data_IF_329770452638
#
_entry.id   IF_329770452638
#
_cell.length_a   1.000
_cell.length_b   1.000
_cell.length_c   1.000
_cell.angle_alpha   90.00
_cell.angle_beta   90.00
_cell.angle_gamma   90.00
#
_symmetry.space_group_name_H-M   'P 1'
#
loop_
_entity.id
_entity.type
_entity.pdbx_description
1 polymer ?
#
# COMPACT_ATOMS: atom_id res chain seq x y z
N UNK A 1 12.30 9.15 -18.91
CA UNK A 1 11.31 8.53 -18.03
C UNK A 1 12.46 8.51 -16.63
N UNK A 2 11.93 8.86 -15.66
CA UNK A 2 12.48 8.52 -14.36
C UNK A 2 11.22 8.38 -13.15
N UNK A 3 11.80 7.06 -13.17
CA UNK A 3 10.86 6.58 -11.51
C UNK A 3 11.63 7.60 -10.14
N UNK A 4 10.73 8.36 -9.64
CA UNK A 4 11.37 9.06 -8.56
C UNK A 4 10.87 8.45 -7.66
N UNK A 5 12.11 7.69 -6.75
CA UNK A 5 11.55 6.94 -5.50
C UNK A 5 10.97 8.13 -4.85
N UNK A 6 9.63 8.14 -3.76
CA UNK A 6 9.38 8.77 -2.93
C UNK A 6 9.78 9.96 -2.26
N UNK A 7 11.09 9.38 -1.68
CA UNK A 7 11.94 9.91 -0.79
C UNK A 7 13.11 11.15 -0.92
N UNK A 8 12.56 11.39 -2.00
CA UNK A 8 13.56 12.66 -3.20
C UNK A 8 12.98 13.42 -3.82
N UNK A 9 11.47 13.94 -3.61
CA UNK A 9 10.57 15.22 -3.98
C UNK A 9 9.98 15.83 -3.10
N UNK A 10 9.80 17.19 -3.41
CA UNK A 10 8.84 18.06 -2.60
C UNK A 10 7.53 17.81 -3.00
N UNK A 11 6.98 17.46 -3.80
CA UNK A 11 5.74 17.28 -4.72
C UNK A 11 6.24 16.49 -6.03
N UNK A 12 5.21 15.62 -5.60
CA UNK A 12 4.93 14.70 -6.54
C UNK A 12 4.15 14.78 -8.08
N UNK A 13 3.98 13.74 -8.86
CA UNK A 13 3.12 14.37 -10.00
C UNK A 13 1.65 14.46 -9.68
N UNK A 14 0.97 15.18 -10.34
CA UNK A 14 -0.16 16.13 -9.88
C UNK A 14 0.24 16.88 -8.73
N UNK A 15 0.88 17.31 -8.39
CA UNK A 15 1.04 18.18 -7.31
C UNK A 15 0.86 18.02 -5.97
N UNK A 16 0.63 16.21 -5.55
CA UNK A 16 0.80 15.65 -4.75
C UNK A 16 1.82 16.12 -3.54
N UNK A 17 1.82 16.73 -2.55
CA UNK A 17 2.87 17.32 -1.40
C UNK A 17 3.93 15.58 -1.07
N UNK A 18 4.72 15.62 -0.81
CA UNK A 18 5.64 14.15 -0.08
C UNK A 18 5.39 14.07 1.55
N UNK A 19 4.76 15.14 1.71
CA UNK A 19 4.29 15.19 3.44
C UNK A 19 2.80 14.46 3.52
N UNK A 20 2.19 14.14 2.51
CA UNK A 20 1.15 13.41 2.26
C UNK A 20 1.33 12.16 2.81
N UNK A 21 2.65 11.47 2.10
CA UNK A 21 3.34 10.22 2.60
C UNK A 21 4.31 9.86 3.36
N UNK A 22 4.91 11.09 3.88
CA UNK A 22 5.91 11.10 4.77
C UNK A 22 5.81 11.87 5.85
N UNK A 23 5.86 11.82 7.20
CA UNK A 23 6.40 12.80 8.44
C UNK A 23 7.58 12.76 8.92
N UNK A 24 7.71 14.80 8.77
CA UNK A 24 9.47 14.71 9.25
C UNK A 24 9.78 14.92 10.53
N UNK A 25 10.67 13.87 10.90
CA UNK A 25 11.49 13.94 11.95
C UNK A 25 12.32 14.94 12.10
N UNK A 26 12.40 15.49 13.74
CA UNK A 26 12.93 16.45 14.45
C UNK A 26 14.67 16.74 13.86
N UNK A 27 15.26 15.21 13.82
CA UNK A 27 16.14 15.06 13.47
C UNK A 27 16.50 14.95 12.11
N UNK A 28 15.49 15.14 11.40
CA UNK A 28 15.85 15.33 9.91
C UNK A 28 16.07 14.44 9.06
N UNK A 29 15.46 12.97 9.85
CA UNK A 29 14.98 11.98 9.09
C UNK A 29 13.28 11.74 8.97
N UNK A 30 12.65 10.94 8.06
CA UNK A 30 11.07 10.93 7.71
C UNK A 30 10.62 9.36 8.19
N UNK A 31 9.51 9.62 8.64
CA UNK A 31 8.62 8.23 8.64
C UNK A 31 7.95 8.14 7.77
N UNK A 32 7.18 6.76 7.31
CA UNK A 32 5.97 6.69 6.41
C UNK A 32 5.11 6.97 7.47
N UNK A 33 4.10 7.67 6.59
CA UNK A 33 2.88 8.02 7.11
C UNK A 33 1.63 6.67 6.89
N UNK A 34 1.18 6.35 7.88
CA UNK A 34 -0.56 5.22 7.73
C UNK A 34 -1.36 6.50 7.27
N UNK A 35 -2.28 5.93 6.28
CA UNK A 35 -2.76 6.93 5.36
C UNK A 35 -4.26 5.68 5.39
N UNK A 36 -5.19 6.26 6.17
CA UNK A 36 -6.46 5.57 6.57
C UNK A 36 -7.36 5.78 5.14
N UNK A 37 -8.07 4.91 5.10
CA UNK A 37 -8.68 4.32 4.10
C UNK A 37 -9.70 3.10 3.92
N UNK A 38 -10.96 2.88 3.20
CA UNK A 38 -12.08 2.27 3.36
C UNK A 38 -11.30 1.08 2.26
N UNK A 39 -11.73 0.07 2.53
CA UNK A 39 -12.09 -1.25 1.43
C UNK A 39 -13.33 -2.34 1.48
N UNK A 40 -14.18 -2.47 0.55
CA UNK A 40 -15.27 -3.37 0.79
C UNK A 40 -16.36 -2.84 2.20
N UNK A 41 -16.34 -1.70 2.26
CA UNK A 41 -17.13 -0.99 3.54
C UNK A 41 -16.27 -1.12 4.98
N UNK A 42 -15.11 -1.84 4.92
CA UNK A 42 -14.36 -2.02 6.34
C UNK A 42 -13.31 -0.73 6.56
N UNK A 43 -13.09 -0.47 7.54
CA UNK A 43 -12.10 0.60 7.91
C UNK A 43 -10.81 0.04 7.28
N UNK A 44 -10.08 0.34 6.85
CA UNK A 44 -8.20 -0.11 6.38
C UNK A 44 -7.31 1.46 6.45
N UNK A 45 -6.15 0.74 6.08
CA UNK A 45 -5.06 2.11 6.00
C UNK A 45 -3.88 1.25 5.09
N UNK A 46 -3.38 1.71 4.74
CA UNK A 46 -2.48 1.58 3.64
C UNK A 46 -0.72 2.01 4.27
N UNK A 47 0.40 2.05 3.81
CA UNK A 47 1.70 2.78 3.18
C UNK A 47 1.75 2.80 2.09
N UNK A 48 2.45 3.87 1.91
CA UNK A 48 3.31 4.56 0.61
C UNK A 48 4.76 4.62 0.12
N UNK A 49 5.32 3.55 -0.18
CA UNK A 49 6.94 3.69 -0.35
C UNK A 49 7.42 4.18 -1.39
N UNK A 50 6.79 3.87 -2.60
CA UNK A 50 6.79 4.08 -4.23
C UNK A 50 6.05 4.59 -4.68
N UNK A 51 6.18 5.21 -5.96
CA UNK A 51 5.28 5.99 -6.77
C UNK A 51 6.20 5.99 -8.17
N UNK A 52 5.40 5.66 -8.92
CA UNK A 52 5.26 5.70 -10.26
C UNK A 52 4.72 6.48 -11.25
N UNK A 53 5.11 7.63 -12.54
CA UNK A 53 4.32 7.71 -13.18
C UNK A 53 4.73 7.88 -14.60
N UNK A 54 3.53 7.80 -15.67
CA UNK A 54 3.63 6.94 -17.14
C UNK A 54 4.35 5.63 -16.94
N UNK A 55 3.66 4.76 -16.31
CA UNK A 55 4.07 3.45 -16.05
C UNK A 55 2.55 2.94 -16.38
N UNK A 56 1.99 1.84 -17.44
CA UNK A 56 0.98 1.01 -17.91
C UNK A 56 0.90 -0.23 -16.53
N UNK A 57 2.60 -0.41 -16.48
CA UNK A 57 2.38 -2.18 -15.73
C UNK A 57 3.69 -1.79 -14.52
N UNK A 58 3.38 -2.94 -14.43
CA UNK A 58 4.57 -3.11 -13.17
C UNK A 58 4.43 -4.35 -12.56
N UNK A 59 6.32 -5.17 -12.82
CA UNK A 59 6.32 -6.34 -13.31
C UNK A 59 6.85 -6.86 -11.23
N UNK A 60 6.62 -8.15 -11.27
CA UNK A 60 8.04 -8.69 -10.43
C UNK A 60 9.16 -9.00 -10.56
N UNK A 61 10.46 -8.53 -9.78
CA UNK A 61 11.45 -8.32 -9.80
C UNK A 61 12.37 -9.23 -9.62
N UNK A 62 13.11 -10.60 -9.74
CA UNK A 62 13.73 -11.25 -9.32
C UNK A 62 14.62 -11.07 -7.70
N UNK A 63 14.07 -11.37 -6.59
CA UNK A 63 15.30 -11.55 -5.91
C UNK A 63 15.72 -12.61 -5.71
N UNK A 64 17.32 -12.67 -5.61
CA UNK A 64 17.99 -13.87 -5.36
C UNK A 64 18.44 -14.31 -3.40
N UNK A 65 17.84 -15.23 -3.21
CA UNK A 65 18.21 -15.80 -1.60
C UNK A 65 19.01 -17.13 -1.53
N UNK A 66 20.26 -17.16 -1.27
CA UNK A 66 21.46 -17.77 -0.91
C UNK A 66 21.64 -18.72 -0.11
N UNK A 67 20.86 -20.33 -0.30
CA UNK A 67 20.78 -21.49 0.71
C UNK A 67 21.92 -22.47 -0.19
N UNK A 68 22.51 -22.94 0.99
CA UNK A 68 23.61 -24.43 0.88
C UNK A 68 22.43 -25.35 0.40
N UNK A 69 21.17 -25.86 1.03
CA UNK A 69 20.46 -26.73 -0.18
C UNK A 69 19.14 -26.36 0.29
N UNK A 70 18.28 -26.97 -1.04
CA UNK A 70 17.03 -26.90 -0.96
C UNK A 70 16.12 -27.93 -0.13
N UNK A 71 15.35 -27.15 0.66
CA UNK A 71 14.27 -27.88 1.07
C UNK A 71 12.63 -27.41 0.47
N UNK A 72 12.14 -28.11 -0.24
CA UNK A 72 10.53 -27.54 -0.35
C UNK A 72 9.48 -27.36 0.74
N UNK A 73 9.76 -27.96 1.64
CA UNK A 73 8.78 -28.01 3.13
C UNK A 73 9.43 -25.93 3.63
N UNK A 74 10.88 -26.49 4.18
CA UNK A 74 11.41 -25.44 4.84
C UNK A 74 12.45 -24.35 3.60
N UNK A 75 12.03 -23.70 2.66
CA UNK A 75 13.26 -23.33 1.74
C UNK A 75 14.36 -22.20 2.91
N UNK A 76 13.51 -21.43 3.80
CA UNK A 76 14.58 -20.71 4.28
C UNK A 76 15.21 -21.34 5.28
N UNK A 77 15.56 -22.67 6.14
CA UNK A 77 16.15 -23.99 6.97
C UNK A 77 18.12 -23.61 6.43
N UNK A 78 18.53 -23.56 5.30
CA UNK A 78 19.84 -23.31 5.31
C UNK A 78 20.24 -22.22 4.65
N UNK A 79 19.50 -21.55 4.74
CA UNK A 79 19.92 -19.85 4.29
C UNK A 79 21.68 -19.90 4.29
N UNK A 80 22.42 -19.39 3.25
CA UNK A 80 23.58 -18.97 3.75
C UNK A 80 23.84 -17.88 4.81
N UNK A 81 25.03 -18.54 5.23
CA UNK A 81 25.33 -17.09 6.77
C UNK A 81 26.32 -17.45 7.03
N UNK A 82 27.15 -15.83 7.32
CA UNK A 82 28.65 -16.20 7.82
C UNK A 82 28.90 -16.87 8.82
N UNK A 83 30.43 -16.35 9.24
CA UNK A 83 30.85 -17.10 10.45
C UNK A 83 30.45 -16.98 11.90
N UNK A 84 29.49 -15.54 12.00
CA UNK A 84 28.92 -15.20 13.26
C UNK A 84 27.81 -15.59 13.25
N UNK A 85 27.05 -16.83 11.86
CA UNK A 85 25.87 -17.34 11.75
C UNK A 85 24.85 -15.70 10.86
N UNK A 86 25.05 -14.83 11.09
CA UNK A 86 24.34 -13.82 10.37
C UNK A 86 23.96 -14.24 8.95
N UNK A 87 22.61 -14.27 8.38
CA UNK A 87 22.36 -14.63 7.21
C UNK A 87 22.72 -13.54 6.24
N UNK A 88 23.35 -13.82 5.30
CA UNK A 88 23.37 -13.44 3.84
C UNK A 88 22.14 -12.77 3.16
N UNK A 89 22.63 -11.34 2.90
CA UNK A 89 22.03 -10.15 2.26
C UNK A 89 21.16 -10.82 1.26
N UNK A 90 19.91 -10.63 0.48
CA UNK A 90 19.54 -10.57 -0.60
C UNK A 90 20.22 -10.52 -1.76
N UNK A 91 20.08 -10.75 -3.21
CA UNK A 91 20.61 -9.86 -4.01
C UNK A 91 19.54 -9.65 -4.78
N UNK A 92 19.47 -8.34 -5.31
CA UNK A 92 18.57 -7.72 -6.34
C UNK A 92 19.21 -7.49 -7.72
N UNK A 93 18.57 -7.40 -8.89
CA UNK A 93 19.15 -7.55 -10.08
C UNK A 93 19.02 -6.12 -10.59
N UNK A 94 17.75 -5.38 -9.98
CA UNK A 94 17.26 -4.08 -10.43
C UNK A 94 17.63 -3.15 -9.31
N UNK A 95 18.33 -1.86 -9.67
CA UNK A 95 18.00 -0.76 -8.83
C UNK A 95 17.05 0.43 -8.93
N UNK A 96 16.90 1.38 -7.99
CA UNK A 96 16.00 2.10 -7.98
C UNK A 96 16.36 3.60 -9.35
N UNK A 97 17.22 3.13 -10.14
CA UNK A 97 17.79 4.13 -10.61
C UNK A 97 17.19 3.39 -12.43
N UNK A 98 17.04 2.07 -12.18
CA UNK A 98 16.52 1.67 -13.23
C UNK A 98 14.80 2.12 -13.49
N UNK A 99 14.96 2.45 -15.15
CA UNK A 99 13.48 2.24 -15.37
C UNK A 99 12.83 1.15 -15.43
N UNK A 100 13.12 0.18 -15.31
CA UNK A 100 12.71 -1.03 -15.09
C UNK A 100 12.05 -1.61 -12.90
N UNK A 101 12.54 -0.62 -12.37
CA UNK A 101 12.81 -1.15 -11.41
C UNK A 101 11.39 -1.59 -10.23
N UNK A 102 10.94 -2.38 -9.47
CA UNK A 102 10.01 -2.72 -9.28
C UNK A 102 10.18 -3.04 -7.39
N UNK A 103 9.23 -2.47 -6.69
CA UNK A 103 9.40 -2.95 -5.30
C UNK A 103 8.45 -4.53 -4.62
N UNK A 104 7.73 -5.03 -5.96
CA UNK A 104 7.69 -6.16 -6.03
C UNK A 104 8.45 -7.63 -6.64
N UNK A 105 8.98 -8.08 -5.47
CA UNK A 105 9.73 -9.43 -6.11
C UNK A 105 9.03 -10.70 -5.82
N UNK A 106 9.77 -11.94 -6.80
CA UNK A 106 9.83 -13.09 -6.91
C UNK A 106 10.75 -13.19 -6.26
N UNK A 107 11.02 -14.53 -4.88
CA UNK A 107 12.13 -14.96 -4.16
C UNK A 107 12.23 -16.26 -5.06
N UNK A 108 13.53 -16.06 -5.76
CA UNK A 108 14.61 -17.35 -5.86
C UNK A 108 15.68 -18.11 -4.90
N UNK A 109 15.14 -19.15 -4.31
CA UNK A 109 16.40 -19.82 -3.75
C UNK A 109 17.60 -20.69 -4.54
N UNK A 110 18.56 -20.06 -4.51
CA UNK A 110 19.61 -20.26 -5.49
C UNK A 110 20.52 -21.38 -4.30
N UNK A 111 20.76 -21.97 -4.84
CA UNK A 111 21.86 -23.67 -4.05
C UNK A 111 22.96 -23.56 -4.46
N UNK A 112 23.71 -22.86 -3.82
CA UNK A 112 25.23 -22.39 -3.72
C UNK A 112 26.12 -23.45 -3.38
N UNK A 113 27.39 -23.80 -3.68
CA UNK A 113 28.21 -24.92 -2.55
C UNK A 113 28.52 -24.60 -1.01
N UNK A 114 29.01 -25.48 -0.33
CA UNK A 114 28.76 -25.07 1.29
C UNK A 114 29.84 -23.65 1.19
N UNK A 115 31.01 -24.52 0.73
CA UNK A 115 31.78 -23.39 0.53
C UNK A 115 31.41 -21.55 0.21
N UNK A 116 30.67 -21.80 0.07
CA UNK A 116 30.67 -20.36 -0.69
C UNK A 116 30.56 -19.37 0.38
N UNK A 117 30.89 -17.93 0.63
CA UNK A 117 30.98 -16.90 1.22
C UNK A 117 29.81 -16.14 0.93
N UNK A 118 28.93 -15.31 1.47
CA UNK A 118 28.21 -14.11 1.23
C UNK A 118 28.65 -13.13 1.10
N UNK A 119 29.85 -13.13 0.47
CA UNK A 119 30.59 -11.90 -0.14
C UNK A 119 30.76 -12.42 -1.56
N UNK A 120 31.00 -13.92 -2.06
CA UNK A 120 30.68 -14.60 -3.48
C UNK A 120 30.18 -13.94 -3.99
N UNK A 121 28.68 -13.84 -3.87
CA UNK A 121 27.81 -13.49 -5.03
C UNK A 121 27.01 -12.27 -4.68
N UNK A 122 27.42 -10.83 -4.91
CA UNK A 122 26.87 -9.52 -4.75
C UNK A 122 26.53 -8.84 -5.76
N UNK A 123 26.01 -9.51 -7.16
CA UNK A 123 25.78 -8.89 -8.37
C UNK A 123 24.66 -10.13 -9.00
N UNK A 124 23.76 -9.90 -9.08
CA UNK A 124 22.84 -11.03 -9.98
C UNK A 124 23.33 -11.49 -11.26
N UNK A 125 24.24 -10.87 -11.86
CA UNK A 125 25.31 -10.82 -13.05
C UNK A 125 26.27 -12.42 -12.85
N UNK A 126 26.84 -12.22 -11.82
CA UNK A 126 27.53 -13.09 -11.28
C UNK A 126 27.03 -14.38 -10.80
N UNK A 127 25.96 -14.59 -10.60
CA UNK A 127 24.95 -15.21 -9.81
C UNK A 127 24.84 -16.43 -10.82
N UNK A 128 23.88 -15.20 -11.75
CA UNK A 128 23.27 -16.03 -13.13
C UNK A 128 24.39 -16.58 -13.85
N UNK A 129 25.51 -15.65 -14.08
CA UNK A 129 26.70 -16.70 -14.98
C UNK A 129 27.08 -17.97 -14.38
N UNK A 130 26.79 -18.26 -12.81
CA UNK A 130 27.30 -19.28 -12.49
C UNK A 130 26.42 -20.67 -12.54
N UNK A 131 25.25 -20.45 -13.56
CA UNK A 131 24.30 -21.35 -13.59
C UNK A 131 23.81 -22.20 -12.68
N UNK A 132 22.90 -21.81 -11.36
CA UNK A 132 23.19 -22.69 -10.07
C UNK A 132 21.72 -23.00 -10.00
N UNK A 133 21.29 -24.40 -9.22
CA UNK A 133 20.21 -24.32 -9.37
C UNK A 133 19.21 -23.52 -8.57
N UNK A 134 18.11 -22.93 -8.98
CA UNK A 134 17.54 -21.79 -8.44
C UNK A 134 15.82 -22.79 -8.47
N UNK A 135 15.05 -22.23 -7.75
CA UNK A 135 13.62 -23.11 -7.19
C UNK A 135 12.78 -20.90 -6.54
N UNK A 136 11.33 -21.46 -7.04
CA UNK A 136 10.88 -20.27 -7.05
C UNK A 136 10.50 -20.28 -5.66
N UNK A 137 10.41 -18.89 -5.35
CA UNK A 137 9.26 -18.97 -3.59
C UNK A 137 8.10 -17.73 -3.54
N UNK A 138 7.72 -17.56 -2.63
CA UNK A 138 6.98 -16.94 -2.72
C UNK A 138 7.24 -15.33 -2.91
N UNK A 139 5.87 -14.52 -3.23
CA UNK A 139 6.13 -12.85 -3.56
C UNK A 139 5.85 -12.09 -2.56
N UNK A 140 7.01 -11.16 -2.79
CA UNK A 140 7.24 -10.18 -1.62
C UNK A 140 7.45 -8.63 -1.61
N UNK A 141 6.70 -7.67 -0.86
CA UNK A 141 6.72 -6.17 -1.46
C UNK A 141 8.37 -5.70 -0.63
N UNK A 142 9.25 -5.11 -0.89
CA UNK A 142 10.54 -4.99 -0.56
C UNK A 142 10.93 -3.62 -1.60
N UNK A 143 10.60 -2.34 -0.58
CA UNK A 143 11.11 -0.95 -1.30
C UNK A 143 12.39 -0.44 -0.58
N UNK A 144 13.39 -0.19 -2.12
CA UNK A 144 14.96 0.45 -1.79
C UNK A 144 14.59 1.40 -0.63
N UNK A 145 15.30 1.74 0.13
CA UNK A 145 14.70 2.95 1.24
C UNK A 145 16.05 3.94 1.19
N UNK A 146 15.65 5.21 1.38
CA UNK A 146 16.95 5.63 2.02
C UNK A 146 17.53 5.37 3.50
N UNK A 147 18.70 6.23 3.79
CA UNK A 147 19.21 5.77 5.23
C UNK A 147 18.38 7.23 5.70
N UNK A 148 17.39 7.75 5.76
CA UNK A 148 17.00 8.94 6.57
C UNK A 148 15.40 8.88 6.37
N UNK A 149 15.44 7.39 5.71
CA UNK A 149 13.45 6.73 6.06
C UNK A 149 14.02 6.22 7.60
N UNK A 150 13.67 6.27 8.46
CA UNK A 150 12.81 5.04 9.65
C UNK A 150 11.64 4.57 10.10
N UNK A 151 11.16 4.25 11.19
CA UNK A 151 9.62 3.55 11.53
C UNK A 151 9.28 4.57 12.56
N UNK A 152 10.19 5.64 12.36
CA UNK A 152 10.05 6.21 14.14
C UNK A 152 9.75 5.30 14.97
N UNK A 153 10.13 6.26 16.78
CA UNK A 153 9.32 5.37 18.37
C UNK A 153 8.51 4.51 18.36
N UNK A 154 7.99 3.10 18.89
CA UNK A 154 6.90 2.71 18.92
C UNK A 154 5.99 2.40 17.49
N UNK A 155 5.04 1.28 17.85
CA UNK A 155 4.48 1.10 16.42
C UNK A 155 3.16 2.02 16.23
N UNK A 156 3.55 2.07 14.50
CA UNK A 156 2.14 3.13 13.99
C UNK A 156 0.76 2.60 14.74
N UNK A 157 0.31 3.57 14.61
CA UNK A 157 -1.55 3.67 14.70
C UNK A 157 -1.83 4.08 13.83
N UNK A 158 -3.42 3.48 13.51
CA UNK A 158 -4.46 3.85 12.63
C UNK A 158 -5.12 5.36 12.71
N UNK A 159 -4.90 6.48 12.31
CA UNK A 159 -5.01 7.68 12.14
C UNK A 159 -6.21 7.81 12.87
N UNK A 160 -7.48 6.97 12.12
CA UNK A 160 -8.92 7.42 12.97
C UNK A 160 -8.98 6.66 13.94
N UNK A 161 -9.01 5.02 13.80
CA UNK A 161 -9.29 4.37 15.10
C UNK A 161 -8.43 4.43 15.84
N UNK A 162 -7.02 4.56 16.22
CA UNK A 162 -6.18 4.67 17.02
C UNK A 162 -5.23 3.29 17.56
N UNK A 163 -6.24 2.34 17.16
CA UNK A 163 -5.17 1.25 17.34
C UNK A 163 -4.02 0.88 16.48
N UNK A 164 -3.53 -0.52 16.70
CA UNK A 164 -1.96 -0.38 15.69
C UNK A 164 -2.44 -0.50 15.07
N UNK A 165 -1.03 -0.72 14.04
CA UNK A 165 -1.61 -1.33 12.51
C UNK A 165 -0.33 -2.45 12.76
N UNK A 166 -0.50 -3.22 10.69
CA UNK A 166 0.39 -4.47 10.80
C UNK A 166 1.90 -3.72 10.84
N UNK A 167 3.18 -4.62 11.16
CA UNK A 167 4.51 -4.07 11.17
C UNK A 167 4.83 -3.58 9.54
N UNK A 168 4.76 -2.76 9.41
CA UNK A 168 5.70 -2.12 8.21
C UNK A 168 7.38 -2.11 8.97
N UNK A 169 8.45 -3.27 8.31
CA UNK A 169 9.62 -3.26 9.44
C UNK A 169 10.65 -2.53 8.53
N UNK A 170 11.59 -2.18 9.08
CA UNK A 170 13.04 -2.09 8.06
C UNK A 170 13.35 -3.26 7.93
N UNK A 171 13.94 -3.50 6.77
CA UNK A 171 13.87 -4.55 5.81
C UNK A 171 16.05 -4.98 6.14
N UNK A 172 16.22 -6.45 5.74
CA UNK A 172 17.80 -6.58 5.92
C UNK A 172 18.28 -5.52 4.96
N UNK A 173 19.55 -5.65 4.83
CA UNK A 173 19.94 -4.88 3.65
C UNK A 173 20.40 -5.93 2.86
N UNK A 174 20.08 -5.88 1.40
CA UNK A 174 20.56 -6.40 0.01
C UNK A 174 21.41 -5.65 -1.18
N UNK A 175 21.64 -6.64 -1.33
CA UNK A 175 22.87 -6.27 -2.84
C UNK A 175 22.13 -6.08 -4.06
N UNK A 176 22.63 -4.76 -4.33
CA UNK A 176 22.30 -4.49 -5.73
C UNK A 176 23.12 -3.78 -6.59
N UNK A 177 22.96 -4.67 -7.89
CA UNK A 177 24.81 -4.24 -8.90
C UNK A 177 25.92 -3.95 -7.80
N UNK A 178 26.43 -4.58 -7.25
CA UNK A 178 27.35 -5.11 -6.11
C UNK A 178 27.69 -4.25 -4.69
N UNK A 179 26.24 -3.00 -4.51
CA UNK A 179 26.31 -2.63 -3.60
C UNK A 179 24.99 -3.10 -2.52
N UNK A 180 25.78 -2.71 -1.04
CA UNK A 180 24.81 -2.87 -0.15
C UNK A 180 23.73 -1.57 0.40
N UNK A 181 22.63 -2.14 0.07
CA UNK A 181 21.48 -1.12 0.07
C UNK A 181 20.67 -1.81 1.10
N UNK A 182 19.77 -0.35 2.03
CA UNK A 182 19.12 -0.51 2.76
C UNK A 182 17.66 -0.99 2.27
N UNK A 183 16.99 -1.60 2.34
CA UNK A 183 15.94 -2.20 2.36
C UNK A 183 14.35 -1.78 3.19
N UNK A 184 13.31 -1.69 2.85
CA UNK A 184 11.92 -1.85 3.99
C UNK A 184 11.19 -2.87 3.56
N UNK A 185 10.94 -3.76 4.94
CA UNK A 185 9.80 -5.06 4.06
C UNK A 185 8.50 -4.55 4.18
N UNK A 186 7.77 -4.40 2.73
CA UNK A 186 5.92 -4.38 3.39
C UNK A 186 4.79 -5.83 3.40
N UNK A 187 5.66 -6.76 3.56
CA UNK A 187 4.61 -7.78 3.81
C UNK A 187 4.68 -8.66 2.80
N UNK A 188 4.35 -9.87 2.50
CA UNK A 188 4.58 -10.53 1.45
C UNK A 188 3.33 -11.75 1.25
N UNK A 189 2.94 -12.14 0.06
CA UNK A 189 1.29 -12.39 -0.33
C UNK A 189 0.20 -11.71 -0.44
N UNK A 190 0.44 -10.05 -0.28
CA UNK A 190 -0.52 -9.10 0.14
C UNK A 190 -0.94 -8.19 -1.22
N UNK A 191 -0.57 -9.09 -2.72
CA UNK A 191 -1.26 -8.78 -4.00
C UNK A 191 -0.87 -9.85 -4.74
N UNK A 192 -1.45 -9.98 -5.76
CA UNK A 192 -1.59 -10.84 -6.95
C UNK A 192 -1.11 -10.38 -8.15
N UNK A 193 -0.44 -11.47 -9.11
CA UNK A 193 0.31 -11.17 -10.39
C UNK A 193 -0.31 -12.11 -11.47
N UNK A 194 -0.11 -12.00 -12.40
CA UNK A 194 -0.56 -12.69 -13.94
C UNK A 194 0.91 -13.46 -14.54
N UNK A 195 0.37 -14.70 -15.00
CA UNK A 195 1.51 -15.75 -15.62
C UNK A 195 2.84 -15.05 -16.20
N UNK A 196 2.59 -13.41 -16.80
CA UNK A 196 3.41 -12.99 -17.08
C UNK A 196 4.50 -12.08 -16.03
N UNK A 197 3.66 -12.13 -14.56
CA UNK A 197 5.18 -11.51 -13.85
C UNK A 197 4.28 -10.13 -13.93
N UNK A 198 3.05 -9.32 -14.22
CA UNK A 198 2.81 -8.37 -14.29
C UNK A 198 2.23 -8.40 -13.13
N UNK A 199 2.45 -7.30 -11.73
CA UNK A 199 1.51 -7.21 -10.51
C UNK A 199 0.35 -6.41 -11.32
N UNK A 200 -0.96 -7.33 -10.36
CA UNK A 200 -2.61 -6.69 -10.95
C UNK A 200 -2.70 -5.28 -9.72
N UNK A 201 -3.00 -4.36 -10.66
CA UNK A 201 -3.39 -2.91 -9.73
C UNK A 201 -4.49 -3.30 -9.13
N UNK A 202 -4.83 -2.33 -7.80
CA UNK A 202 -6.28 -2.05 -7.54
C UNK A 202 -6.82 -0.50 -8.16
N UNK A 203 -7.88 0.20 -8.02
CA UNK A 203 -8.38 1.29 -8.00
C UNK A 203 -8.44 1.88 -6.77
N UNK A 204 -7.69 2.82 -6.88
CA UNK A 204 -7.67 3.63 -5.32
C UNK A 204 -7.85 5.01 -5.30
N UNK A 205 -9.46 5.69 -4.63
CA UNK A 205 -10.07 6.26 -5.12
C UNK A 205 -9.76 7.40 -4.22
N UNK A 206 -9.23 9.11 -4.31
CA UNK A 206 -9.31 9.98 -3.49
C UNK A 206 -10.17 10.56 -4.14
N UNK A 207 -11.15 11.00 -2.71
CA UNK A 207 -12.14 11.98 -2.87
C UNK A 207 -12.21 13.33 -2.88
N UNK A 208 -12.04 14.45 -3.74
CA UNK A 208 -12.23 15.80 -3.52
C UNK A 208 -14.36 16.09 -3.78
N UNK A 209 -14.15 17.46 -2.32
CA UNK A 209 -15.52 18.25 -3.36
C UNK A 209 -14.96 18.46 -4.74
N UNK A 210 -16.65 18.66 -5.34
CA UNK A 210 -16.54 19.39 -6.99
C UNK A 210 -16.18 21.11 -6.85
N UNK A 211 -15.44 21.56 -7.72
CA UNK A 211 -15.29 22.79 -7.31
C UNK A 211 -13.54 23.16 -6.57
N UNK A 212 -13.33 22.18 -5.92
CA UNK A 212 -11.98 21.90 -5.08
C UNK A 212 -10.59 21.55 -6.00
N UNK A 213 -9.65 22.55 -5.45
CA UNK A 213 -8.25 21.73 -6.37
C UNK A 213 -7.96 19.80 -5.58
N UNK A 214 -7.59 19.22 -6.49
CA UNK A 214 -7.31 17.95 -6.36
C UNK A 214 -6.20 17.68 -5.49
N UNK A 215 -5.08 18.74 -5.39
CA UNK A 215 -4.42 18.52 -3.80
C UNK A 215 -5.49 18.10 -2.15
N UNK A 216 -6.58 18.85 -2.58
CA UNK A 216 -7.36 18.67 -1.28
C UNK A 216 -7.95 16.91 -0.87
N UNK A 217 -7.80 15.98 -2.15
CA UNK A 217 -7.91 14.35 -2.14
C UNK A 217 -7.10 14.04 -0.83
N UNK A 218 -6.30 14.07 -0.63
CA UNK A 218 -5.48 13.53 0.30
C UNK A 218 -5.95 13.56 1.77
N UNK A 219 -6.79 14.68 2.19
CA UNK A 219 -7.05 15.49 3.04
C UNK A 219 -8.36 14.02 4.18
N UNK A 220 -8.65 13.59 2.92
CA UNK A 220 -9.88 12.93 3.55
C UNK A 220 -9.50 11.22 3.27
N UNK A 221 -10.26 10.00 3.56
CA UNK A 221 -9.61 8.85 3.59
C UNK A 221 -9.79 8.16 2.68
N UNK A 222 -9.20 7.53 1.59
CA UNK A 222 -8.99 7.04 0.37
C UNK A 222 -10.16 5.59 0.46
N UNK A 223 -10.31 5.48 -0.54
CA UNK A 223 -11.22 4.05 -1.13
C UNK A 223 -10.13 3.16 -1.91
N UNK A 224 -9.39 1.83 -1.29
CA UNK A 224 -8.99 1.05 -1.91
C UNK A 224 -9.99 -0.32 -2.56
N UNK A 225 -10.04 -0.28 -3.89
CA UNK A 225 -10.80 -1.21 -4.59
C UNK A 225 -10.22 -2.84 -4.38
N UNK A 226 -10.79 -3.70 -4.96
CA UNK A 226 -10.38 -5.11 -5.24
C UNK A 226 -9.65 -5.28 -6.21
N UNK A 227 -9.73 -4.82 -7.38
CA UNK A 227 -9.49 -4.71 -8.61
C UNK A 227 -9.01 -3.42 -9.70
N UNK A 228 -8.95 -3.63 -10.98
CA UNK A 228 -8.99 -2.12 -11.35
C UNK A 228 -10.38 -1.63 -11.67
N UNK A 229 -9.95 -0.51 -12.35
CA UNK A 229 -11.51 0.52 -12.30
C UNK A 229 -12.23 -0.36 -12.96
N UNK A 230 -13.37 0.09 -13.15
CA UNK A 230 -14.25 -0.74 -13.52
C UNK A 230 -14.20 -2.58 -13.77
N UNK A 231 -13.28 -2.79 -13.15
CA UNK A 231 -13.20 -4.66 -13.28
C UNK A 231 -13.26 -4.85 -12.09
N UNK A 232 -14.12 -5.42 -11.03
CA UNK A 232 -14.33 -5.45 -9.79
C UNK A 232 -14.27 -6.65 -9.48
N UNK A 233 -12.97 -7.33 -8.97
CA UNK A 233 -12.66 -8.45 -8.61
C UNK A 233 -13.35 -9.10 -6.58
N UNK A 234 -13.34 -10.51 -6.65
CA UNK A 234 -13.54 -10.63 -5.36
C UNK A 234 -12.92 -10.02 -4.42
N UNK A 235 -12.79 -9.51 -2.92
CA UNK A 235 -11.56 -9.46 -2.04
C UNK A 235 -11.53 -10.96 -1.36
N UNK A 236 -10.07 -10.61 -1.97
CA UNK A 236 -9.39 -12.67 -1.31
C UNK A 236 -8.92 -11.90 0.33
N UNK A 237 -9.00 -12.72 1.10
CA UNK A 237 -8.54 -12.20 2.64
C UNK A 237 -8.35 -13.88 3.04
N UNK A 238 -7.50 -13.84 3.05
CA UNK A 238 -6.56 -15.11 4.37
C UNK A 238 -5.88 -14.49 5.55
N UNK A 239 -6.67 -15.54 6.44
CA UNK A 239 -6.24 -14.62 8.31
C UNK A 239 -5.78 -13.24 7.87
N UNK A 240 -7.12 -12.62 7.94
CA UNK A 240 -7.11 -10.61 7.92
C UNK A 240 -6.21 -10.48 7.08
N UNK A 241 -5.34 -11.32 6.09
CA UNK A 241 -4.27 -10.32 4.96
C UNK A 241 -5.05 -10.87 3.70
N UNK A 242 -5.12 -9.09 3.21
CA UNK A 242 -5.93 -8.98 1.95
C UNK A 242 -4.44 -9.61 1.07
N UNK A 243 -5.17 -9.90 -0.42
CA UNK A 243 -4.01 -10.73 -1.81
C UNK A 243 -4.35 -9.83 -2.45
N UNK A 244 -4.51 -8.26 -2.15
CA UNK A 244 -4.90 -7.01 -3.28
C UNK A 244 -4.17 -5.84 -2.71
N UNK A 245 -4.60 -4.58 -3.26
CA UNK A 245 -3.58 -3.68 -2.55
C UNK A 245 -2.42 -3.29 -2.55
N UNK A 246 -1.41 -4.44 -2.95
CA UNK A 246 0.05 -3.71 -2.81
C UNK A 246 0.14 -2.94 -3.73
N UNK A 247 -0.57 -2.91 -5.06
CA UNK A 247 -0.21 -1.77 -6.25
C UNK A 247 -1.42 -1.16 -6.44
N UNK A 248 -1.51 0.05 -6.07
CA UNK A 248 -2.81 0.98 -6.82
C UNK A 248 -2.47 1.63 -7.95
N UNK A 249 -3.32 2.11 -8.44
CA UNK A 249 -3.37 3.23 -9.40
C UNK A 249 -4.50 4.21 -8.46
N UNK A 250 -3.76 5.84 -8.90
CA UNK A 250 -4.74 6.71 -7.99
C UNK A 250 -5.85 7.16 -8.91
N UNK A 251 -6.94 7.10 -8.44
CA UNK A 251 -8.24 7.90 -9.36
C UNK A 251 -8.75 9.10 -8.40
N UNK A 252 -9.00 10.46 -9.41
CA UNK A 252 -9.32 11.68 -8.33
C UNK A 252 -10.81 11.28 -8.44
N UNK A 253 -11.50 11.10 -7.44
CA UNK A 253 -12.83 11.03 -7.25
C UNK A 253 -14.38 12.47 -6.86
N UNK A 254 -14.41 13.28 -7.54
CA UNK A 254 -15.37 14.23 -7.50
C UNK A 254 -16.53 14.66 -7.21
N UNK A 255 -16.96 14.55 -5.92
CA UNK A 255 -17.96 14.10 -4.96
C UNK A 255 -18.70 15.46 -5.07
N UNK A 256 -20.21 15.44 -4.94
CA UNK A 256 -20.80 16.73 -4.64
C UNK A 256 -20.39 17.58 -3.47
N UNK A 257 -20.55 18.49 -3.75
CA UNK A 257 -20.04 19.34 -2.50
C UNK A 257 -20.65 19.10 -1.03
N UNK A 258 -21.50 18.58 -1.37
CA UNK A 258 -22.57 18.56 -0.27
C UNK A 258 -22.09 16.62 0.32
N UNK A 259 -21.41 16.17 0.37
CA UNK A 259 -20.56 14.34 0.46
C UNK A 259 -19.30 15.40 1.42
N UNK A 260 -19.82 14.43 2.44
CA UNK A 260 -18.45 14.82 3.79
C UNK A 260 -18.26 13.14 4.23
N UNK A 261 -17.02 13.23 5.00
CA UNK A 261 -16.58 12.30 5.83
C UNK A 261 -17.40 12.32 7.21
N UNK A 262 -18.04 11.43 7.73
CA UNK A 262 -18.41 11.26 8.60
C UNK A 262 -17.87 11.63 9.66
N UNK A 263 -17.90 12.65 11.13
CA UNK A 263 -17.12 12.57 12.32
C UNK A 263 -17.80 12.93 13.50
N UNK A 264 -17.81 11.51 14.11
CA UNK A 264 -18.71 11.02 15.25
C UNK A 264 -19.10 12.39 16.51
N UNK A 265 -17.53 13.16 16.58
CA UNK A 265 -17.73 14.20 17.61
C UNK A 265 -18.18 15.63 17.32
N UNK A 266 -18.52 15.64 15.59
CA UNK A 266 -19.04 16.60 14.91
C UNK A 266 -20.71 16.25 15.02
N UNK A 267 -20.57 15.41 14.98
CA UNK A 267 -22.20 14.87 14.80
C UNK A 267 -22.90 13.87 15.92
N UNK A 268 -23.02 14.46 16.52
CA UNK A 268 -23.47 13.46 17.95
C UNK A 268 -24.98 12.99 17.93
N UNK A 269 -26.01 13.60 17.63
CA UNK A 269 -27.11 13.07 17.05
C UNK A 269 -26.83 11.64 16.34
N UNK A 270 -26.28 11.94 15.17
CA UNK A 270 -25.86 10.61 14.54
C UNK A 270 -24.81 9.18 15.30
N UNK A 271 -24.28 10.09 15.99
CA UNK A 271 -22.90 9.34 16.90
C UNK A 271 -24.38 8.26 17.75
N UNK A 272 -25.28 9.20 18.22
CA UNK A 272 -26.15 8.71 19.06
C UNK A 272 -27.04 7.34 18.69
N UNK A 273 -27.24 7.37 16.99
CA UNK A 273 -28.07 6.55 16.67
C UNK A 273 -27.09 5.34 16.47
N UNK A 274 -25.97 5.59 15.73
CA UNK A 274 -25.29 4.37 15.77
C UNK A 274 -24.83 3.68 16.70
N UNK A 275 -25.05 4.25 18.41
CA UNK A 275 -24.54 3.68 19.11
C UNK A 275 -26.09 2.72 20.02
N UNK A 276 -27.24 3.47 19.50
CA UNK A 276 -28.33 3.02 19.48
C UNK A 276 -28.75 1.42 18.91
N UNK A 277 -27.72 1.58 18.06
CA UNK A 277 -27.97 0.49 16.75
C UNK A 277 -26.91 -0.59 17.05
N UNK A 278 -26.14 -0.38 18.16
CA UNK A 278 -25.22 -1.58 18.92
C UNK A 278 -24.18 -1.11 17.81
N UNK A 279 -23.53 -0.32 16.78
CA UNK A 279 -22.65 -0.21 16.09
C UNK A 279 -21.61 0.51 16.92
N UNK A 280 -20.30 0.65 16.36
CA UNK A 280 -19.40 1.98 16.91
C UNK A 280 -19.25 2.76 16.27
N UNK A 281 -19.44 3.86 16.86
CA UNK A 281 -19.53 5.21 16.04
C UNK A 281 -17.90 5.37 15.23
N UNK A 282 -16.98 5.22 16.15
CA UNK A 282 -15.30 5.32 15.77
C UNK A 282 -15.45 4.15 14.23
N UNK A 283 -15.76 2.56 14.14
CA UNK A 283 -15.92 2.08 13.12
C UNK A 283 -16.42 3.01 11.90
N UNK A 284 -17.19 4.33 11.67
CA UNK A 284 -17.79 4.90 10.54
C UNK A 284 -16.50 6.41 10.13
N UNK A 285 -15.96 6.55 11.02
CA UNK A 285 -15.35 7.52 11.19
C UNK A 285 -14.32 8.19 9.91
N UNK A 286 -14.44 8.99 9.45
CA UNK A 286 -14.34 9.28 8.01
C UNK A 286 -14.44 8.80 6.77
N UNK A 287 -15.36 7.83 7.06
CA UNK A 287 -16.18 7.64 5.78
C UNK A 287 -17.07 8.35 5.09
N UNK A 288 -17.02 8.17 3.77
CA UNK A 288 -17.97 9.83 3.44
C UNK A 288 -19.10 9.21 2.79
N UNK A 289 -20.10 9.88 3.02
CA UNK A 289 -21.33 10.25 2.75
C UNK A 289 -21.78 10.97 1.71
N UNK A 290 -22.62 10.60 0.54
CA UNK A 290 -23.16 11.29 -0.51
C UNK A 290 -25.06 11.28 0.17
N UNK A 291 -25.31 12.59 0.11
CA UNK A 291 -26.67 13.33 0.41
C UNK A 291 -27.54 12.70 -0.94
N UNK A 292 -27.67 11.54 -1.00
CA UNK A 292 -29.00 11.21 -2.61
C UNK A 292 -30.00 11.56 -2.03
N UNK A 293 -30.55 12.72 -0.85
CA UNK A 293 -31.97 13.15 -1.08
C UNK A 293 -31.49 14.44 -0.72
N UNK A 294 -31.21 15.55 -1.27
CA UNK A 294 -31.14 17.17 -1.05
C UNK A 294 -29.84 17.47 -2.18
N UNK A 295 -29.98 17.51 -3.72
CA UNK A 295 -29.04 17.85 -4.56
C UNK A 295 -29.34 19.69 -4.03
N UNK A 296 -29.96 20.40 -3.56
CA UNK A 296 -30.71 21.59 -3.96
C UNK A 296 -30.75 22.04 -2.19
N UNK A 297 -29.52 22.02 -1.44
CA UNK A 297 -29.21 22.35 0.11
C UNK A 297 -28.47 22.44 0.55
N UNK A 298 -28.13 23.28 1.30
CA UNK A 298 -26.76 23.81 2.20
C UNK A 298 -26.52 22.38 3.26
N UNK A 299 -27.40 21.49 3.20
CA UNK A 299 -27.34 20.61 4.46
C UNK A 299 -25.80 19.25 3.85
N UNK A 300 -24.96 19.64 4.81
CA UNK A 300 -24.21 18.54 4.21
C UNK A 300 -24.32 17.61 4.60
N UNK A 301 -23.82 16.45 4.02
CA UNK A 301 -24.22 14.75 4.20
C UNK A 301 -25.72 14.45 4.43
N UNK A 302 -25.76 13.02 4.76
CA UNK A 302 -27.05 12.26 5.57
C UNK A 302 -27.44 12.59 6.92
N UNK A 303 -26.18 12.59 7.16
CA UNK A 303 -25.78 12.36 9.30
C UNK A 303 -26.93 12.99 10.17
N UNK A 304 -27.79 13.71 9.45
CA UNK A 304 -29.27 14.43 10.41
C UNK A 304 -29.99 13.88 10.12
N UNK A 305 -30.42 12.86 9.31
CA UNK A 305 -31.18 12.28 8.75
C UNK A 305 -31.84 11.13 9.54
N UNK A 306 -32.71 11.08 10.17
CA UNK A 306 -32.97 10.22 11.70
C UNK A 306 -33.40 8.38 11.26
N UNK A 307 -33.12 7.92 9.39
CA UNK A 307 -32.57 6.81 9.62
C UNK A 307 -31.23 6.61 8.85
N UNK A 308 -30.41 7.41 9.61
CA UNK A 308 -28.76 6.57 9.62
C UNK A 308 -28.53 6.07 10.50
N UNK A 309 -27.69 5.20 10.54
CA UNK A 309 -26.83 5.36 8.85
C UNK A 309 -27.31 4.72 7.71
N UNK A 310 -28.35 4.03 7.63
CA UNK A 310 -28.48 2.93 6.69
C UNK A 310 -29.50 3.90 5.53
N UNK A 311 -29.81 5.18 5.84
CA UNK A 311 -30.26 6.09 4.38
C UNK A 311 -29.34 7.10 4.04
N UNK A 312 -28.07 6.52 4.30
CA UNK A 312 -26.71 7.36 3.95
C UNK A 312 -26.24 6.49 2.38
N UNK A 313 -25.86 7.21 1.58
CA UNK A 313 -25.12 6.68 0.21
C UNK A 313 -23.94 6.48 1.00
N UNK A 314 -22.88 5.73 1.40
CA UNK A 314 -21.47 5.45 1.57
C UNK A 314 -20.77 4.81 0.21
N UNK A 315 -19.65 6.05 0.43
CA UNK A 315 -18.28 5.78 -0.72
C UNK A 315 -17.58 4.95 0.09
N UNK A 316 -17.50 3.90 -0.19
CA UNK A 316 -16.52 3.23 0.99
C UNK A 316 -15.94 2.22 0.62
N UNK A 317 -16.26 1.11 -1.02
CA UNK A 317 -15.99 0.27 -1.43
C UNK A 317 -16.03 0.59 -3.34
N UNK A 318 -15.24 -0.18 -3.85
CA UNK A 318 -14.83 0.11 -5.21
C UNK A 318 -16.46 0.11 -6.38
N UNK A 319 -17.58 -0.63 -5.64
CA UNK A 319 -18.83 -0.45 -6.33
C UNK A 319 -19.33 0.54 -5.77
N UNK A 320 -19.44 1.10 -4.33
CA UNK A 320 -20.23 2.19 -4.54
C UNK A 320 -19.45 3.62 -4.85
N UNK A 321 -18.43 3.72 -4.73
CA UNK A 321 -17.69 4.93 -5.94
C UNK A 321 -17.99 4.63 -6.98
N UNK A 322 -17.92 3.54 -7.72
CA UNK A 322 -17.74 3.63 -9.51
C UNK A 322 -19.42 3.59 -9.67
N UNK A 323 -20.47 3.12 -8.84
CA UNK A 323 -22.15 3.02 -9.03
C UNK A 323 -22.85 4.83 -9.13
N UNK A 324 -22.21 5.05 -7.71
CA UNK A 324 -22.92 6.22 -7.32
C UNK A 324 -21.97 7.75 -7.72
N UNK A 325 -20.73 7.41 -8.48
CA UNK A 325 -20.40 8.86 -8.81
C UNK A 325 -20.46 8.87 -10.42
N UNK A 326 -20.17 7.43 -11.17
CA UNK A 326 -20.24 7.05 -12.61
C UNK A 326 -18.84 7.90 -13.25
N UNK A 327 -18.24 7.13 -14.25
CA UNK A 327 -17.27 7.35 -15.19
C UNK A 327 -16.47 9.06 -14.93
N UNK A 328 -17.78 9.89 -15.16
CA UNK A 328 -17.61 11.34 -15.55
C UNK A 328 -17.18 12.33 -14.34
N UNK A 329 -17.01 11.09 -13.28
CA UNK A 329 -17.08 11.93 -11.70
C UNK A 329 -15.68 11.25 -11.59
N UNK A 330 -14.43 10.69 -11.90
CA UNK A 330 -13.62 9.81 -11.79
C UNK A 330 -12.54 9.56 -13.10
N UNK A 331 -11.57 11.01 -12.43
CA UNK A 331 -10.44 11.21 -13.09
C UNK A 331 -9.03 10.27 -12.71
N UNK A 332 -9.12 8.86 -13.69
CA UNK A 332 -7.57 8.19 -13.82
C UNK A 332 -6.38 9.22 -13.98
N UNK A 333 -5.88 9.07 -13.07
CA UNK A 333 -4.18 9.36 -13.24
C UNK A 333 -3.20 8.66 -13.61
N UNK A 334 -2.21 9.21 -14.25
CA UNK A 334 -0.82 8.33 -14.24
C UNK A 334 0.01 8.00 -13.14
N UNK A 335 -0.75 7.68 -11.78
CA UNK A 335 0.13 7.45 -10.83
C UNK A 335 -0.21 6.16 -10.03
N UNK A 336 0.88 5.46 -10.30
CA UNK A 336 1.00 3.86 -9.66
C UNK A 336 0.80 4.11 -8.42
N UNK A 337 1.40 3.43 -7.21
CA UNK A 337 1.51 3.81 -6.18
C UNK A 337 1.76 2.15 -5.16
N UNK A 338 2.57 1.74 -4.35
CA UNK A 338 2.77 0.84 -3.83
C UNK A 338 1.54 1.11 -2.51
N UNK A 339 0.93 0.37 -2.15
CA UNK A 339 -0.57 0.44 -1.25
C UNK A 339 -0.92 -0.42 -0.26
N UNK A 340 0.74 -1.29 0.17
CA UNK A 340 0.21 -2.29 1.23
C UNK A 340 -0.57 -2.35 2.30
N UNK A 341 -2.12 -3.00 2.63
CA UNK A 341 -2.60 -3.13 4.03
C UNK A 341 -1.91 -2.96 5.01
N UNK A 342 -1.69 -2.01 5.90
CA UNK A 342 -0.98 -1.93 7.06
C UNK A 342 -2.16 -2.69 8.04
N UNK A 343 -4.02 -2.59 8.01
CA UNK A 343 -5.03 -3.10 8.58
C UNK A 343 -5.95 -2.86 7.62
N UNK A 344 -6.64 -4.01 7.94
CA UNK A 344 -8.21 -4.47 7.15
C UNK A 344 -8.70 -5.07 8.18
N UNK A 345 -10.34 -4.30 8.09
CA UNK A 345 -11.45 -4.63 8.67
C UNK A 345 -10.80 -4.34 10.16
N UNK A 346 -10.32 -2.99 10.45
CA UNK A 346 -10.16 -2.48 11.72
C UNK A 346 -9.04 -3.37 12.71
N UNK A 347 -8.29 -4.24 11.93
CA UNK A 347 -7.09 -5.05 12.45
C UNK A 347 -5.82 -5.33 11.48
N UNK A 348 -5.14 -5.21 12.65
CA UNK A 348 -3.40 -5.09 11.77
C UNK A 348 -3.36 -6.10 11.02
N UNK A 349 -2.97 -6.09 9.71
CA UNK A 349 -2.11 -7.28 8.94
C UNK A 349 -1.09 -7.95 9.42
N UNK A 350 -1.16 -8.75 9.45
CA UNK A 350 0.16 -9.37 10.61
C UNK A 350 0.68 -10.08 9.13
#
# INVERSE_FOLDING_TARGET
MSGLSVLQGKTFPGGIRAATFFEPNADGTSRLRVLPAFSEGMPAAYVAAEMWTGYDEIWLQPWYSLVTAWDEKAPSTYRLKDADGKVAPAIYDVDVESTFYSPFWRVFWVVVPPETTPSTYTDSRALLAAGLPMYPGPAWIYSMRTASLNLGEGKPKHPLLGSEVGAVALGPDAWVEGDLKPSMNLGGNNFTYDKTDVVHEVALFWMHPRGTLPESAAAWPGVVGTGPFGARAPAQVVGNRPRFGGLCRLYLAAVPVTAAPFEPDASPAASALLTAANLDPAAYRGRVALNAKKVAMNDKACFDDPGFPGSCTWLDSQAAVEDRLGDAAITRTEILMTCPFVTYAAKAVK
#
